data_IF_079358147622
#
_entry.id   IF_079358147622
#
_cell.length_a   1.000
_cell.length_b   1.000
_cell.length_c   1.000
_cell.angle_alpha   90.00
_cell.angle_beta   90.00
_cell.angle_gamma   90.00
#
_symmetry.space_group_name_H-M   'P 1'
#
loop_
_entity.id
_entity.type
_entity.pdbx_description
1 polymer ?
#
# COMPACT_ATOMS: atom_id res chain seq x y z
N UNK A 1 19.35 7.06 -112.17
CA UNK A 1 20.65 6.48 -111.09
C UNK A 1 19.38 5.94 -109.99
N UNK A 2 19.48 4.65 -110.23
CA UNK A 2 18.10 3.82 -108.92
C UNK A 2 18.98 3.12 -107.88
N UNK A 3 18.41 3.91 -106.92
CA UNK A 3 18.24 3.40 -105.73
C UNK A 3 17.82 2.00 -105.30
N UNK A 4 18.51 1.35 -104.77
CA UNK A 4 18.26 -0.30 -104.20
C UNK A 4 17.28 -0.36 -103.08
N UNK A 5 15.79 -1.20 -102.81
CA UNK A 5 14.80 -1.13 -101.81
C UNK A 5 15.30 -1.69 -100.41
N UNK A 6 15.56 -0.81 -99.57
CA UNK A 6 15.75 -1.02 -97.92
C UNK A 6 15.61 -2.37 -97.79
N UNK A 7 16.08 -2.70 -96.92
CA UNK A 7 15.53 -4.01 -96.01
C UNK A 7 14.55 -3.98 -94.61
N UNK A 8 13.89 -4.94 -94.50
CA UNK A 8 12.98 -4.70 -93.30
C UNK A 8 13.63 -5.31 -92.29
N UNK A 9 13.47 -4.98 -90.75
CA UNK A 9 14.20 -5.90 -89.84
C UNK A 9 13.77 -7.02 -89.54
N UNK A 10 14.31 -7.74 -89.20
CA UNK A 10 13.86 -9.28 -88.73
C UNK A 10 13.77 -8.79 -87.17
N UNK A 11 12.57 -9.32 -86.94
CA UNK A 11 11.69 -9.36 -85.15
C UNK A 11 12.70 -10.52 -84.57
N UNK A 12 13.59 -10.55 -83.64
CA UNK A 12 13.95 -11.75 -82.93
C UNK A 12 12.99 -12.89 -82.40
N UNK A 13 13.59 -13.52 -82.63
CA UNK A 13 12.33 -15.20 -82.08
C UNK A 13 11.74 -14.74 -80.68
N UNK A 14 10.66 -15.14 -80.85
CA UNK A 14 10.16 -15.10 -79.30
C UNK A 14 10.32 -16.60 -78.61
N UNK A 15 11.22 -16.62 -77.56
CA UNK A 15 11.29 -17.55 -76.95
C UNK A 15 9.93 -18.71 -76.67
N UNK A 16 10.09 -19.42 -76.60
CA UNK A 16 8.56 -20.50 -76.42
C UNK A 16 8.71 -20.00 -74.52
N UNK A 17 7.47 -19.45 -74.34
CA UNK A 17 7.43 -19.31 -72.76
C UNK A 17 6.88 -20.86 -72.35
N UNK A 18 7.88 -21.68 -71.92
CA UNK A 18 7.29 -22.48 -70.92
C UNK A 18 6.06 -22.60 -70.23
N UNK A 19 5.03 -22.80 -70.65
CA UNK A 19 3.65 -23.00 -70.11
C UNK A 19 3.89 -23.89 -68.92
N UNK A 20 4.03 -23.57 -67.57
CA UNK A 20 3.49 -24.46 -66.32
C UNK A 20 2.39 -25.96 -66.51
N UNK A 21 3.27 -26.72 -66.32
CA UNK A 21 2.41 -28.09 -66.34
C UNK A 21 1.10 -28.06 -65.48
N UNK A 22 0.33 -28.72 -65.41
CA UNK A 22 -0.73 -29.30 -64.72
C UNK A 22 -0.64 -29.53 -63.98
N UNK A 23 0.23 -30.60 -63.65
CA UNK A 23 1.17 -30.97 -62.68
C UNK A 23 2.13 -30.11 -61.82
N UNK A 24 2.82 -29.31 -62.44
CA UNK A 24 3.39 -28.21 -61.48
C UNK A 24 3.36 -27.26 -60.94
N UNK A 25 2.03 -26.77 -61.66
CA UNK A 25 0.59 -25.91 -61.09
C UNK A 25 0.14 -26.00 -59.77
N UNK A 26 -0.48 -27.61 -60.08
CA UNK A 26 -0.53 -28.48 -58.29
C UNK A 26 0.36 -28.74 -57.41
N UNK A 27 1.72 -29.04 -57.99
CA UNK A 27 2.34 -29.12 -56.46
C UNK A 27 2.81 -27.79 -56.10
N UNK A 28 3.04 -26.44 -56.79
CA UNK A 28 2.71 -25.52 -55.95
C UNK A 28 1.76 -24.78 -55.27
N UNK A 29 0.61 -24.96 -55.57
CA UNK A 29 -0.23 -24.52 -54.88
C UNK A 29 -0.20 -25.62 -53.45
N UNK A 30 0.00 -26.72 -53.75
CA UNK A 30 0.23 -27.32 -52.29
C UNK A 30 1.58 -26.89 -51.61
N UNK A 31 2.75 -26.52 -52.16
CA UNK A 31 3.72 -26.63 -51.15
C UNK A 31 3.30 -25.18 -51.11
N UNK A 32 2.74 -24.32 -51.44
CA UNK A 32 2.19 -22.77 -50.84
C UNK A 32 1.34 -22.77 -50.02
N UNK A 33 0.49 -24.01 -49.98
CA UNK A 33 -0.76 -24.24 -49.19
C UNK A 33 0.28 -24.46 -47.18
N UNK A 34 0.60 -25.55 -47.58
CA UNK A 34 2.01 -26.10 -46.35
C UNK A 34 2.47 -24.85 -45.69
N UNK A 35 2.96 -23.83 -46.76
CA UNK A 35 3.70 -22.75 -46.05
C UNK A 35 3.09 -21.98 -45.47
N UNK A 36 1.30 -21.75 -46.14
CA UNK A 36 1.17 -20.80 -45.74
C UNK A 36 0.69 -21.12 -44.41
N UNK A 37 0.01 -22.15 -44.30
CA UNK A 37 -0.83 -23.11 -42.78
C UNK A 37 0.30 -22.82 -42.04
N UNK A 38 1.71 -23.46 -41.77
CA UNK A 38 2.84 -23.24 -41.25
C UNK A 38 3.43 -21.75 -40.97
N UNK A 39 2.94 -20.88 -41.78
CA UNK A 39 3.03 -19.27 -41.48
C UNK A 39 2.29 -18.38 -40.63
N UNK A 40 1.05 -18.87 -40.43
CA UNK A 40 -0.33 -18.68 -39.53
C UNK A 40 -0.17 -19.53 -38.70
N UNK A 41 0.43 -20.80 -37.93
CA UNK A 41 0.39 -21.22 -36.85
C UNK A 41 1.63 -20.55 -36.10
N UNK A 42 2.27 -20.38 -36.38
CA UNK A 42 3.23 -19.61 -36.02
C UNK A 42 3.00 -18.04 -35.22
N UNK A 43 2.47 -17.56 -36.55
CA UNK A 43 1.78 -16.00 -35.80
C UNK A 43 0.75 -16.32 -34.29
N UNK A 44 0.11 -17.13 -34.96
CA UNK A 44 -0.92 -17.80 -33.52
C UNK A 44 -0.17 -18.22 -32.16
N UNK A 45 0.94 -18.66 -32.12
CA UNK A 45 1.64 -18.63 -31.16
C UNK A 45 2.36 -17.65 -30.29
N UNK A 46 2.76 -17.06 -31.48
CA UNK A 46 3.59 -15.35 -31.11
C UNK A 46 2.44 -14.69 -30.28
N UNK A 47 1.46 -14.79 -30.73
CA UNK A 47 0.31 -13.83 -30.11
C UNK A 47 0.32 -14.10 -28.90
N UNK A 48 -0.30 -15.34 -28.89
CA UNK A 48 -0.99 -15.74 -27.70
C UNK A 48 0.10 -16.06 -26.45
N UNK A 49 1.25 -16.48 -26.92
CA UNK A 49 2.64 -15.66 -25.86
C UNK A 49 2.77 -14.28 -25.12
N UNK A 50 2.78 -13.37 -26.47
CA UNK A 50 2.53 -12.00 -26.03
C UNK A 50 1.49 -11.55 -24.90
N UNK A 51 0.07 -12.32 -25.26
CA UNK A 51 -1.19 -12.10 -24.82
C UNK A 51 -0.78 -12.26 -23.24
N UNK A 52 -0.07 -14.05 -22.84
CA UNK A 52 0.11 -14.26 -21.63
C UNK A 52 1.22 -13.24 -21.29
N UNK A 53 1.91 -12.85 -21.63
CA UNK A 53 3.19 -12.24 -20.93
C UNK A 53 2.25 -10.39 -21.04
N UNK A 54 1.38 -9.91 -21.60
CA UNK A 54 0.40 -8.80 -21.54
C UNK A 54 -0.56 -9.19 -19.87
N UNK A 55 -0.52 -10.55 -20.20
CA UNK A 55 -1.29 -10.80 -18.42
C UNK A 55 -0.66 -10.83 -17.58
N UNK A 56 0.61 -11.52 -17.29
CA UNK A 56 1.83 -11.12 -16.33
C UNK A 56 1.96 -9.92 -15.98
N UNK A 57 2.00 -8.97 -16.80
CA UNK A 57 2.57 -7.58 -16.54
C UNK A 57 1.44 -7.08 -16.30
N UNK A 58 -0.05 -7.23 -16.67
CA UNK A 58 -0.88 -6.48 -15.92
C UNK A 58 -1.40 -7.00 -14.36
N UNK A 59 -1.17 -8.31 -13.78
CA UNK A 59 -0.95 -8.53 -12.41
C UNK A 59 0.24 -8.18 -11.59
N UNK A 60 1.06 -7.79 -11.97
CA UNK A 60 2.18 -7.19 -11.48
C UNK A 60 1.82 -5.41 -11.78
N UNK A 61 1.19 -4.74 -12.39
CA UNK A 61 0.60 -3.33 -12.28
C UNK A 61 -0.39 -3.25 -11.05
N UNK A 62 -1.68 -4.25 -11.06
CA UNK A 62 -2.40 -4.30 -10.34
C UNK A 62 -1.80 -4.69 -8.79
N UNK A 63 -0.63 -5.34 -8.53
CA UNK A 63 -0.11 -5.33 -7.34
C UNK A 63 0.64 -3.99 -7.04
N UNK A 64 1.14 -3.48 -7.85
CA UNK A 64 2.55 -2.27 -7.63
C UNK A 64 1.06 -0.72 -7.27
N UNK A 65 0.18 -1.00 -7.95
CA UNK A 65 -1.33 -0.01 -7.74
C UNK A 65 -1.66 -0.18 -6.31
N UNK A 66 -1.99 -1.44 -5.70
CA UNK A 66 -2.52 -1.53 -4.05
C UNK A 66 -1.70 -1.47 -3.28
N UNK A 67 -0.58 -1.47 -3.46
CA UNK A 67 0.50 -1.86 -2.34
C UNK A 67 2.13 -0.77 -2.84
N UNK A 68 1.80 -0.81 -4.04
CA UNK A 68 3.53 0.67 -4.27
C UNK A 68 4.27 -0.37 -5.04
N UNK A 69 5.61 0.30 -5.48
CA UNK A 69 6.51 -0.26 -5.82
C UNK A 69 7.79 -0.66 -4.75
N UNK A 70 7.84 -1.60 -3.52
CA UNK A 70 8.55 -1.70 -2.64
C UNK A 70 10.09 -1.78 -2.96
N UNK A 71 10.59 -2.09 -4.43
CA UNK A 71 11.76 -1.83 -4.54
C UNK A 71 12.43 -0.49 -4.87
N UNK A 72 11.68 0.39 -4.73
CA UNK A 72 12.09 1.38 -5.13
C UNK A 72 12.35 2.15 -3.83
N UNK A 73 13.44 2.98 -3.38
CA UNK A 73 13.93 3.54 -2.39
C UNK A 73 13.75 4.92 -2.62
N UNK A 74 13.74 6.01 -1.66
CA UNK A 74 13.98 7.25 -1.81
C UNK A 74 15.18 7.46 -0.48
N UNK A 75 15.68 7.74 -0.52
CA UNK A 75 17.16 8.30 0.62
C UNK A 75 17.04 6.80 1.18
N UNK A 76 17.47 5.69 0.68
CA UNK A 76 17.13 4.43 1.78
C UNK A 76 16.26 4.22 2.11
N UNK A 77 15.20 5.02 2.07
CA UNK A 77 13.67 3.83 2.98
C UNK A 77 12.51 3.99 1.58
N UNK A 78 12.32 3.12 1.76
CA UNK A 78 11.44 2.38 0.87
C UNK A 78 10.04 3.52 0.21
N UNK A 79 9.82 3.81 -0.86
CA UNK A 79 8.39 4.77 -1.27
C UNK A 79 7.27 3.92 -1.04
N UNK A 80 6.77 4.65 0.05
CA UNK A 80 5.18 4.65 0.59
C UNK A 80 4.68 5.06 -0.45
N UNK A 81 3.56 4.58 -1.54
CA UNK A 81 2.18 4.80 -2.32
C UNK A 81 1.67 4.02 -2.69
N UNK A 82 0.44 4.26 -2.93
CA UNK A 82 -0.71 2.85 -3.59
C UNK A 82 -1.83 3.07 -2.97
N UNK A 83 -2.87 2.42 -3.43
CA UNK A 83 -4.46 2.24 -2.50
C UNK A 83 -4.05 2.33 -1.36
N UNK A 84 -3.71 1.22 -0.77
CA UNK A 84 -3.34 0.88 0.58
C UNK A 84 -2.86 2.35 1.71
N UNK A 85 -1.75 2.64 1.26
CA UNK A 85 -0.90 3.74 1.66
C UNK A 85 -2.04 5.15 1.56
N UNK A 86 -3.12 5.09 1.18
CA UNK A 86 -4.11 6.49 0.52
C UNK A 86 -5.38 5.75 1.76
N UNK A 87 -5.70 4.81 1.32
CA UNK A 87 -7.26 4.04 2.12
C UNK A 87 -6.90 3.56 3.26
N UNK A 88 -6.01 3.04 3.52
CA UNK A 88 -5.63 1.99 4.99
C UNK A 88 -6.50 0.84 4.51
N UNK A 89 -7.05 0.11 3.63
CA UNK A 89 -7.60 -1.13 3.47
C UNK A 89 -7.19 -1.38 2.07
N UNK A 90 -7.25 -3.12 1.86
CA UNK A 90 -7.55 -3.80 -0.11
C UNK A 90 -8.75 -2.81 -0.94
N UNK A 91 -8.45 -2.47 -2.00
CA UNK A 91 -9.36 -2.38 -2.88
C UNK A 91 -10.64 -3.55 -2.78
N UNK A 92 -11.88 -3.31 -2.77
CA UNK A 92 -12.95 -3.90 -3.22
C UNK A 92 -13.34 -4.85 -4.45
N UNK A 93 -12.40 -4.27 -5.15
CA UNK A 93 -12.64 -4.57 -6.78
C UNK A 93 -11.54 -3.56 -7.66
N UNK A 94 -11.10 -4.00 -8.69
CA UNK A 94 -10.00 -3.31 -9.90
C UNK A 94 -10.52 -1.77 -9.93
N UNK A 95 -11.59 -1.73 -10.28
CA UNK A 95 -12.73 -0.72 -10.26
C UNK A 95 -12.24 0.42 -9.07
N UNK A 96 -12.14 0.24 -8.08
CA UNK A 96 -11.59 1.29 -7.05
C UNK A 96 -10.39 2.00 -7.43
N UNK A 97 -9.39 0.86 -8.58
CA UNK A 97 -8.24 1.75 -8.24
C UNK A 97 -8.34 2.82 -9.65
N UNK A 98 -9.37 2.65 -10.65
CA UNK A 98 -9.37 3.43 -12.10
C UNK A 98 -9.98 4.67 -11.47
N UNK A 99 -11.14 4.63 -10.60
CA UNK A 99 -11.85 5.62 -10.40
C UNK A 99 -12.32 5.52 -8.64
N UNK A 100 -12.44 6.42 -8.71
CA UNK A 100 -12.96 7.38 -7.30
C UNK A 100 -14.63 6.60 -7.21
N UNK A 101 -15.56 6.93 -7.90
CA UNK A 101 -16.88 6.85 -8.19
C UNK A 101 -17.47 6.19 -9.42
N UNK A 102 -18.06 5.26 -8.91
CA UNK A 102 -18.75 4.16 -10.05
C UNK A 102 -19.78 3.37 -9.20
N UNK A 103 -20.18 2.30 -10.29
CA UNK A 103 -21.59 2.03 -10.08
C UNK A 103 -20.89 0.19 -9.66
N UNK A 104 -22.23 -0.86 -9.26
CA UNK A 104 -21.60 -2.21 -8.94
C UNK A 104 -22.22 -2.58 -10.43
N UNK A 105 -22.73 -1.78 -11.12
CA UNK A 105 -22.51 -2.38 -13.16
C UNK A 105 -21.69 -1.54 -13.21
N UNK A 106 -20.66 -1.43 -13.83
CA UNK A 106 -19.76 -0.82 -14.81
C UNK A 106 -20.34 -0.26 -15.67
N UNK A 107 -20.71 -0.41 -16.37
CA UNK A 107 -21.67 0.07 -17.87
C UNK A 107 -22.68 1.46 -17.71
N UNK A 108 -22.87 1.26 -16.02
CA UNK A 108 -23.75 2.45 -15.78
C UNK A 108 -23.67 3.78 -15.59
N UNK A 109 -23.50 4.83 -15.91
CA UNK A 109 -23.56 5.95 -15.29
C UNK A 109 -24.29 6.63 -14.41
N UNK A 110 -23.88 7.12 -13.29
CA UNK A 110 -24.11 7.55 -11.89
C UNK A 110 -25.77 7.52 -12.29
N UNK A 111 -26.72 8.56 -12.81
CA UNK A 111 -27.85 8.56 -12.99
C UNK A 111 -28.93 7.46 -12.83
N UNK A 112 -28.05 6.68 -14.22
CA UNK A 112 -28.93 5.02 -14.52
C UNK A 112 -28.53 4.03 -13.14
N UNK A 113 -27.53 4.16 -12.19
CA UNK A 113 -26.63 3.57 -11.68
C UNK A 113 -27.84 3.50 -9.83
N UNK A 114 -28.14 5.14 -9.81
CA UNK A 114 -28.89 5.39 -8.21
C UNK A 114 -30.41 4.48 -8.67
N UNK A 115 -31.02 4.43 -9.89
CA UNK A 115 -32.02 4.12 -9.80
C UNK A 115 -31.90 2.46 -10.23
N UNK A 116 -31.03 1.84 -10.39
CA UNK A 116 -31.20 0.02 -10.49
C UNK A 116 -29.81 -0.56 -9.62
N UNK A 117 -29.37 0.10 -9.52
CA UNK A 117 -27.84 -0.65 -8.82
C UNK A 117 -27.11 0.43 -7.42
N UNK A 118 -26.00 0.18 -7.35
CA UNK A 118 -25.49 0.56 -5.88
C UNK A 118 -23.97 1.71 -6.65
N UNK A 119 -24.46 2.96 -6.10
CA UNK A 119 -23.29 3.99 -6.53
C UNK A 119 -22.52 3.91 -5.55
N UNK A 120 -21.11 3.78 -5.60
CA UNK A 120 -19.94 4.23 -4.90
C UNK A 120 -19.08 5.41 -4.69
N UNK A 121 -18.99 5.79 -3.84
CA UNK A 121 -18.27 7.33 -3.83
C UNK A 121 -17.22 7.22 -2.50
N UNK A 122 -15.78 6.76 -3.31
CA UNK A 122 -14.91 6.58 -2.11
C UNK A 122 -15.10 8.64 -1.71
N UNK A 123 -14.05 8.35 -0.34
CA UNK A 123 -13.76 9.48 0.14
C UNK A 123 -12.55 10.19 -0.70
N UNK A 124 -12.72 11.60 -1.05
CA UNK A 124 -11.56 12.22 -1.57
C UNK A 124 -10.20 12.48 -1.06
N UNK A 125 -9.21 12.48 -1.45
CA UNK A 125 -7.98 12.85 -1.14
C UNK A 125 -8.49 14.13 -0.45
N UNK A 126 -8.02 13.97 0.91
CA UNK A 126 -8.07 15.39 1.74
C UNK A 126 -7.39 15.42 2.91
N UNK A 127 -6.68 16.71 3.38
CA UNK A 127 -6.42 16.86 4.82
C UNK A 127 -7.26 17.04 5.91
N UNK A 128 -7.18 16.48 7.14
CA UNK A 128 -7.79 16.11 8.32
C UNK A 128 -7.39 16.68 9.01
N UNK A 129 -7.92 17.97 9.24
CA UNK A 129 -7.51 19.10 10.41
C UNK A 129 -7.41 18.49 11.84
N UNK A 130 -8.27 17.74 12.39
CA UNK A 130 -8.24 17.37 13.41
C UNK A 130 -7.33 16.06 13.43
N UNK A 131 -7.40 14.83 13.06
CA UNK A 131 -6.34 14.16 12.86
C UNK A 131 -5.36 14.26 12.66
N UNK A 132 -4.77 15.50 11.56
CA UNK A 132 -3.46 16.02 11.48
C UNK A 132 -3.01 14.94 9.97
N UNK A 133 -3.57 14.32 9.29
CA UNK A 133 -3.09 12.99 8.33
C UNK A 133 -4.11 13.36 7.41
N UNK A 134 -3.18 13.02 5.82
CA UNK A 134 -4.07 12.79 4.59
C UNK A 134 -4.46 11.70 4.51
N UNK A 135 -5.78 11.25 4.00
CA UNK A 135 -6.06 10.52 3.73
C UNK A 135 -7.47 10.09 2.46
N UNK A 136 -7.82 9.54 1.83
CA UNK A 136 -8.78 9.11 0.93
C UNK A 136 -8.26 8.82 -0.58
N UNK A 137 -9.31 8.86 -1.66
CA UNK A 137 -8.49 8.45 -2.88
C UNK A 137 -7.43 9.02 -3.43
N UNK A 138 -6.85 8.92 -3.93
CA UNK A 138 -5.72 10.19 -4.71
C UNK A 138 -4.82 9.75 -5.80
N UNK A 139 -5.42 8.39 -6.87
CA UNK A 139 -5.86 7.91 -7.94
C UNK A 139 -5.86 8.77 -8.74
N UNK A 140 -6.26 8.08 -10.26
CA UNK A 140 -6.03 6.83 -10.52
C UNK A 140 -4.65 6.06 -9.48
N UNK A 141 -4.88 4.92 -9.94
CA UNK A 141 -3.85 4.15 -9.24
C UNK A 141 -3.58 2.93 -10.58
N UNK A 142 -4.44 2.87 -11.44
CA UNK A 142 -4.37 2.18 -12.47
C UNK A 142 -4.64 2.83 -13.34
N UNK A 143 -4.10 3.19 -14.68
CA UNK A 143 -4.22 3.69 -15.99
C UNK A 143 -5.09 2.54 -16.65
N UNK A 144 -6.33 2.25 -16.76
CA UNK A 144 -7.23 1.45 -18.30
C UNK A 144 -7.55 2.34 -19.07
N UNK A 145 -7.52 1.72 -20.55
CA UNK A 145 -7.90 2.43 -21.45
C UNK A 145 -9.16 2.49 -21.70
N UNK A 146 -9.83 3.21 -22.12
CA UNK A 146 -11.70 3.44 -22.70
C UNK A 146 -11.46 2.31 -23.98
N UNK A 147 -12.36 1.67 -23.66
CA UNK A 147 -12.40 0.68 -25.39
C UNK A 147 -14.26 0.48 -25.58
N UNK A 148 -15.09 0.95 -25.16
CA UNK A 148 -16.29 1.56 -25.99
C UNK A 148 -16.74 2.52 -25.17
N UNK A 149 -17.33 2.35 -23.34
CA UNK A 149 -18.07 3.18 -23.17
C UNK A 149 -17.41 3.67 -21.59
N UNK A 150 -16.94 2.86 -20.87
CA UNK A 150 -16.18 3.00 -19.80
C UNK A 150 -14.40 2.37 -19.46
N UNK A 151 -13.69 2.96 -18.44
CA UNK A 151 -12.85 2.83 -18.90
C UNK A 151 -12.43 0.43 -17.63
N UNK A 152 -11.73 -0.07 -18.22
CA UNK A 152 -11.35 -1.26 -18.03
C UNK A 152 -9.81 -1.80 -18.07
N UNK A 153 -9.81 -2.40 -17.06
CA UNK A 153 -8.19 -3.10 -16.87
C UNK A 153 -8.44 -5.44 -17.13
N UNK A 154 -8.78 -5.19 -18.16
CA UNK A 154 -8.85 -6.51 -18.39
C UNK A 154 -7.58 -7.58 -18.70
N UNK A 155 -7.29 -8.95 -18.80
CA UNK A 155 -6.28 -9.18 -18.78
C UNK A 155 -5.96 -9.34 -20.50
N UNK A 156 -4.48 -10.10 -20.77
CA UNK A 156 -4.14 -9.78 -22.20
C UNK A 156 -5.22 -10.47 -23.02
N UNK A 157 -5.89 -11.45 -22.46
CA UNK A 157 -7.28 -12.03 -23.73
C UNK A 157 -8.26 -11.29 -23.64
N UNK A 158 -8.37 -10.41 -22.76
CA UNK A 158 -9.68 -9.47 -23.11
C UNK A 158 -10.64 -9.99 -22.36
N UNK A 159 -10.28 -10.92 -21.65
CA UNK A 159 -12.09 -11.82 -20.94
C UNK A 159 -12.73 -10.43 -19.89
N UNK A 160 -14.14 -10.77 -19.91
CA UNK A 160 -14.74 -9.75 -19.24
C UNK A 160 -16.05 -10.63 -18.85
N UNK A 161 -16.62 -10.01 -17.51
CA UNK A 161 -18.03 -10.83 -17.26
C UNK A 161 -19.00 -9.65 -17.25
N UNK A 162 -19.08 -8.48 -17.03
CA UNK A 162 -19.35 -7.31 -17.05
C UNK A 162 -19.19 -6.72 -15.50
N UNK A 163 -18.29 -7.19 -14.70
CA UNK A 163 -18.49 -6.91 -13.57
C UNK A 163 -17.13 -5.86 -13.42
N UNK A 164 -16.86 -4.99 -11.93
CA UNK A 164 -16.28 -4.44 -11.57
C UNK A 164 -14.52 -4.73 -11.59
N UNK A 165 -14.32 -5.83 -12.15
CA UNK A 165 -12.95 -7.00 -11.81
C UNK A 165 -12.88 -7.08 -13.52
N UNK A 166 -13.40 -6.51 -14.44
CA UNK A 166 -13.28 -6.50 -15.91
C UNK A 166 -12.49 -8.30 -16.21
N UNK A 167 -13.18 -8.91 -15.57
CA UNK A 167 -12.94 -10.53 -15.91
C UNK A 167 -12.09 -11.30 -15.28
N UNK A 168 -10.95 -10.47 -14.25
CA UNK A 168 -9.94 -10.90 -13.52
C UNK A 168 -11.35 -11.65 -12.47
N UNK A 169 -10.75 -13.19 -11.98
CA UNK A 169 -10.97 -13.71 -10.84
C UNK A 169 -10.50 -12.68 -9.26
N UNK A 170 -11.37 -11.78 -8.35
CA UNK A 170 -10.95 -11.19 -7.82
C UNK A 170 -11.31 -11.37 -6.21
N UNK A 171 -10.33 -11.43 -4.95
CA UNK A 171 -11.02 -12.05 -3.96
C UNK A 171 -10.43 -11.33 -2.81
N UNK A 172 -10.74 -10.41 -2.15
CA UNK A 172 -10.12 -9.92 -1.14
C UNK A 172 -10.46 -10.46 0.64
N UNK A 173 -10.96 -11.50 0.53
CA UNK A 173 -10.81 -12.06 1.91
C UNK A 173 -11.42 -11.70 3.03
N UNK A 174 -12.88 -10.71 2.27
CA UNK A 174 -13.26 -9.77 3.29
C UNK A 174 -12.67 -8.64 3.80
N UNK A 175 -11.42 -8.34 3.09
CA UNK A 175 -10.65 -7.26 3.71
C UNK A 175 -9.63 -7.66 4.98
N UNK A 176 -9.72 -8.36 5.12
CA UNK A 176 -8.78 -9.30 6.37
C UNK A 176 -7.76 -9.99 6.52
N UNK A 177 -7.68 -10.05 5.17
CA UNK A 177 -7.06 -11.77 4.83
C UNK A 177 -6.01 -11.16 3.24
N UNK A 178 -5.13 -12.04 2.92
CA UNK A 178 -4.77 -11.98 1.26
C UNK A 178 -6.03 -11.85 0.41
N UNK A 179 -5.32 -10.59 -0.37
CA UNK A 179 -6.00 -10.32 -1.74
C UNK A 179 -5.54 -11.74 -3.07
N UNK A 180 -6.44 -12.15 -3.75
CA UNK A 180 -6.04 -13.29 -4.90
C UNK A 180 -6.58 -12.36 -5.87
N UNK A 181 -6.02 -12.42 -7.03
CA UNK A 181 -6.22 -12.08 -8.29
C UNK A 181 -5.80 -13.16 -9.60
N UNK A 182 -6.56 -13.55 -10.59
CA UNK A 182 -6.17 -14.31 -11.17
C UNK A 182 -6.56 -14.27 -12.37
N UNK A 183 -6.28 -13.87 -13.87
CA UNK A 183 -6.84 -14.58 -15.29
C UNK A 183 -6.86 -16.09 -15.51
N UNK A 184 -8.13 -16.34 -16.15
CA UNK A 184 -8.70 -17.89 -16.64
C UNK A 184 -8.28 -17.89 -18.06
N UNK A 185 -7.31 -17.30 -18.60
CA UNK A 185 -6.24 -17.62 -19.84
C UNK A 185 -7.29 -17.39 -21.09
N UNK A 186 -6.72 -17.81 -21.94
CA UNK A 186 -7.78 -17.52 -23.49
C UNK A 186 -9.05 -18.36 -23.28
N UNK A 187 -10.01 -19.14 -22.97
CA UNK A 187 -10.52 -19.66 -22.90
C UNK A 187 -11.78 -19.23 -22.31
N UNK A 188 -11.26 -18.11 -20.76
CA UNK A 188 -11.86 -17.59 -20.13
C UNK A 188 -12.57 -18.14 -19.02
N UNK A 189 -12.45 -19.35 -18.71
CA UNK A 189 -13.14 -20.33 -18.07
C UNK A 189 -11.80 -21.21 -16.96
N UNK A 190 -12.02 -21.28 -15.70
CA UNK A 190 -11.31 -21.80 -14.63
C UNK A 190 -10.58 -23.18 -15.51
N UNK A 191 -9.38 -23.20 -14.73
CA UNK A 191 -8.62 -24.51 -15.22
C UNK A 191 -7.89 -24.73 -16.27
N UNK A 192 -8.05 -24.91 -17.27
CA UNK A 192 -7.65 -25.22 -18.84
C UNK A 192 -5.99 -25.94 -18.75
N UNK A 193 -5.38 -25.85 -19.89
CA UNK A 193 -4.16 -26.06 -20.13
C UNK A 193 -3.56 -25.14 -21.64
N UNK A 194 -2.50 -24.85 -21.38
CA UNK A 194 -1.06 -24.39 -22.28
C UNK A 194 -1.81 -22.84 -21.79
N UNK A 195 -2.39 -22.12 -23.01
CA UNK A 195 -2.93 -20.73 -23.03
C UNK A 195 -4.31 -20.38 -22.10
N UNK A 196 -4.92 -21.77 -22.33
CA UNK A 196 -6.36 -21.41 -21.59
C UNK A 196 -5.86 -22.26 -20.04
N UNK A 197 -4.73 -22.38 -19.76
CA UNK A 197 -4.64 -22.00 -18.61
C UNK A 197 -4.27 -20.94 -17.65
N UNK A 198 -5.29 -20.93 -16.21
CA UNK A 198 -5.49 -20.10 -15.35
C UNK A 198 -3.81 -18.98 -14.94
N UNK A 199 -4.08 -18.07 -15.16
CA UNK A 199 -2.78 -17.28 -14.41
C UNK A 199 -2.96 -16.50 -13.12
N UNK A 200 -1.96 -16.12 -12.33
CA UNK A 200 -0.97 -17.39 -11.56
C UNK A 200 -2.21 -18.84 -11.77
N UNK A 201 -1.39 -19.75 -11.26
CA UNK A 201 -1.97 -21.20 -11.86
C UNK A 201 -2.77 -21.85 -10.57
N UNK A 202 -4.00 -22.18 -10.52
CA UNK A 202 -4.75 -22.57 -8.43
C UNK A 202 -3.78 -23.27 -8.19
N UNK A 203 -4.28 -22.53 -6.59
CA UNK A 203 -3.04 -22.24 -5.46
C UNK A 203 -1.84 -21.82 -5.16
N UNK A 204 -1.95 -20.42 -6.38
CA UNK A 204 -0.77 -19.63 -6.66
C UNK A 204 -1.71 -18.31 -6.71
N UNK A 205 -2.55 -17.82 -6.68
CA UNK A 205 -3.26 -16.83 -6.95
C UNK A 205 -3.35 -15.61 -5.84
N UNK A 206 -2.63 -15.99 -4.73
CA UNK A 206 -2.30 -14.43 -3.94
C UNK A 206 -1.50 -13.34 -4.62
N UNK A 207 -2.16 -12.65 -4.65
CA UNK A 207 -1.52 -11.61 -5.26
C UNK A 207 -0.76 -10.61 -4.34
N UNK A 208 -1.21 -10.58 -2.89
CA UNK A 208 -0.71 -9.59 -1.64
C UNK A 208 -1.01 -10.55 -0.72
N UNK A 209 0.01 -10.63 -0.16
CA UNK A 209 0.01 -11.34 1.22
C UNK A 209 -0.61 -10.75 2.46
N UNK A 210 -1.01 -10.52 3.59
CA UNK A 210 -1.43 -10.06 4.71
C UNK A 210 -0.02 -9.35 5.52
N UNK A 211 1.08 -9.75 5.74
CA UNK A 211 2.25 -9.16 5.87
C UNK A 211 2.44 -7.93 4.85
N UNK A 212 2.00 -8.36 3.85
CA UNK A 212 2.45 -7.41 2.60
C UNK A 212 2.00 -6.16 2.38
N UNK A 213 1.25 -5.67 3.20
CA UNK A 213 0.12 -4.65 3.39
C UNK A 213 -0.54 -4.15 4.52
N UNK A 214 0.12 -4.85 5.10
CA UNK A 214 -0.28 -4.28 6.97
C UNK A 214 1.09 -4.62 7.83
N UNK A 215 1.55 -4.05 8.63
CA UNK A 215 2.38 -3.70 9.95
C UNK A 215 2.11 -4.44 10.98
N UNK A 216 2.41 -5.44 11.78
CA UNK A 216 2.54 -6.01 12.91
C UNK A 216 2.80 -4.87 14.33
N UNK A 217 2.02 -4.33 14.89
CA UNK A 217 2.25 -3.56 15.63
C UNK A 217 3.09 -4.02 16.97
N UNK A 218 1.44 -5.02 17.58
CA UNK A 218 2.16 -6.06 18.85
C UNK A 218 1.75 -7.64 18.02
N UNK A 219 2.19 -8.74 18.17
CA UNK A 219 1.81 -9.97 17.83
C UNK A 219 0.67 -10.67 18.46
N UNK A 220 0.72 -11.62 18.02
CA UNK A 220 -0.54 -12.72 18.99
C UNK A 220 -0.13 -12.89 20.19
N UNK A 221 1.26 -12.65 20.47
CA UNK A 221 1.39 -13.61 21.87
C UNK A 221 2.21 -12.43 22.50
N UNK A 222 1.28 -10.94 22.33
CA UNK A 222 1.66 -9.76 23.16
C UNK A 222 2.97 -9.07 22.87
N UNK A 223 4.09 -9.21 21.83
CA UNK A 223 5.18 -8.73 22.10
C UNK A 223 4.83 -7.50 20.71
N UNK A 224 6.53 -6.88 20.92
CA UNK A 224 6.64 -6.15 19.72
C UNK A 224 6.27 -4.19 20.26
N UNK A 225 5.40 -3.77 19.95
CA UNK A 225 5.30 -2.60 20.45
C UNK A 225 6.25 -1.33 19.48
N UNK A 226 5.85 0.21 19.49
CA UNK A 226 6.20 1.21 19.34
C UNK A 226 7.41 1.74 20.55
N UNK A 227 8.51 2.24 19.81
CA UNK A 227 9.22 2.30 20.77
C UNK A 227 9.56 3.90 20.63
N UNK A 228 9.64 4.85 21.97
CA UNK A 228 9.49 6.01 21.83
C UNK A 228 10.79 6.49 22.83
N UNK A 229 11.83 6.85 22.49
CA UNK A 229 13.40 7.36 22.62
C UNK A 229 12.79 9.16 22.90
N UNK A 230 12.05 8.94 24.57
CA UNK A 230 12.41 10.67 25.45
C UNK A 230 13.67 11.66 25.56
N UNK A 231 14.52 10.99 25.39
CA UNK A 231 16.25 11.54 25.16
C UNK A 231 15.98 11.25 26.81
N UNK A 232 17.21 12.63 27.22
CA UNK A 232 17.38 12.32 28.35
C UNK A 232 16.64 14.15 29.56
N UNK A 233 16.04 14.04 29.47
CA UNK A 233 15.61 15.03 30.14
C UNK A 233 16.04 15.91 31.43
N UNK A 234 15.57 17.11 31.65
CA UNK A 234 16.25 17.42 33.24
C UNK A 234 15.87 16.72 34.08
N UNK A 235 16.37 16.73 34.77
CA UNK A 235 16.18 16.09 36.53
C UNK A 235 15.11 17.37 37.09
N UNK A 236 14.14 16.77 37.37
CA UNK A 236 13.45 17.94 38.62
C UNK A 236 13.85 18.31 39.93
N UNK A 237 14.81 18.09 40.05
CA UNK A 237 16.28 18.88 40.99
C UNK A 237 17.37 19.00 40.96
N UNK A 238 17.99 20.49 40.89
CA UNK A 238 19.44 20.56 40.96
C UNK A 238 19.88 20.75 42.37
N UNK A 239 21.30 20.86 41.91
CA UNK A 239 21.83 20.65 43.33
C UNK A 239 22.31 22.51 42.62
N UNK A 240 22.70 23.06 44.02
CA UNK A 240 22.87 24.87 43.93
C UNK A 240 24.55 24.75 43.63
N UNK A 241 25.08 23.78 43.41
CA UNK A 241 26.80 23.58 42.80
C UNK A 241 26.77 23.34 41.15
N UNK A 242 25.50 23.35 40.81
CA UNK A 242 25.25 23.12 39.23
C UNK A 242 25.93 22.01 38.78
N UNK A 243 26.71 20.98 39.28
CA UNK A 243 27.42 20.38 39.05
C UNK A 243 26.98 18.15 39.27
N UNK A 244 26.39 18.65 40.43
CA UNK A 244 25.90 17.35 40.94
C UNK A 244 24.14 17.00 40.73
N UNK A 245 24.38 15.80 40.29
CA UNK A 245 22.95 14.93 39.47
C UNK A 245 22.59 13.79 40.64
N UNK A 246 23.07 14.07 41.78
CA UNK A 246 23.07 13.02 43.10
C UNK A 246 22.56 14.15 43.81
N UNK A 247 21.62 13.87 45.06
CA UNK A 247 21.12 14.28 46.02
C UNK A 247 21.98 14.15 47.19
N UNK A 248 22.54 12.81 47.49
CA UNK A 248 23.03 12.89 48.52
C UNK A 248 24.94 13.31 49.03
N UNK A 249 25.04 13.66 47.74
CA UNK A 249 26.20 13.79 46.95
C UNK A 249 26.31 15.86 47.06
N UNK A 250 25.24 16.14 46.75
CA UNK A 250 25.06 17.85 46.67
C UNK A 250 24.83 18.26 48.42
N UNK A 251 23.72 17.45 49.25
CA UNK A 251 23.60 18.00 50.39
C UNK A 251 24.44 17.95 51.57
N UNK A 252 26.07 17.06 51.07
CA UNK A 252 26.70 17.17 51.81
C UNK A 252 27.77 19.05 51.66
N UNK A 253 27.46 19.76 50.86
CA UNK A 253 27.95 20.74 50.82
C UNK A 253 26.60 21.63 50.10
N UNK A 254 25.86 21.68 49.48
CA UNK A 254 25.40 22.13 48.57
C UNK A 254 23.54 21.84 49.06
N UNK A 255 22.53 23.41 48.31
CA UNK A 255 21.34 23.38 48.83
C UNK A 255 20.93 22.06 47.38
N UNK A 256 19.70 21.04 47.38
CA UNK A 256 19.17 20.31 46.77
C UNK A 256 17.75 21.49 46.78
N UNK A 257 17.80 21.74 45.61
CA UNK A 257 15.88 22.51 45.62
C UNK A 257 15.84 22.46 43.68
N UNK A 258 14.37 22.25 43.96
CA UNK A 258 13.46 22.07 42.84
C UNK A 258 13.59 22.83 41.67
N UNK A 259 14.07 22.49 40.31
CA UNK A 259 14.71 23.55 39.30
C UNK A 259 13.24 24.27 39.28
N UNK A 260 13.80 25.72 39.45
CA UNK A 260 13.06 26.96 39.43
C UNK A 260 12.02 27.11 38.06
N UNK A 261 12.27 26.22 36.82
CA UNK A 261 11.92 26.32 35.76
C UNK A 261 10.42 25.32 36.15
N UNK A 262 10.44 24.29 36.97
CA UNK A 262 9.35 23.41 36.91
C UNK A 262 8.35 23.99 37.66
N UNK A 263 7.35 23.95 37.93
CA UNK A 263 6.21 25.13 38.23
C UNK A 263 5.59 24.33 39.84
N UNK A 264 5.54 23.05 39.85
CA UNK A 264 4.90 22.40 41.41
C UNK A 264 6.02 21.15 42.06
N UNK A 265 5.97 21.32 42.96
CA UNK A 265 7.16 19.89 43.80
C UNK A 265 5.97 18.78 43.95
N UNK A 266 4.19 18.87 43.60
CA UNK A 266 3.85 17.92 43.88
C UNK A 266 4.11 16.65 42.50
N UNK A 267 4.84 17.28 41.19
CA UNK A 267 4.96 16.60 40.00
C UNK A 267 5.70 15.65 40.39
N UNK A 268 6.98 15.26 41.65
CA UNK A 268 7.87 14.44 42.03
C UNK A 268 7.34 13.26 43.33
N UNK A 269 7.62 12.23 42.92
CA UNK A 269 7.81 11.06 44.21
C UNK A 269 8.57 10.84 44.62
N UNK A 270 8.61 10.48 45.82
CA UNK A 270 9.78 9.88 46.91
C UNK A 270 10.06 8.55 46.48
N UNK A 271 11.39 8.37 46.16
CA UNK A 271 11.66 6.23 46.16
C UNK A 271 12.60 6.31 47.15
N UNK A 272 12.48 5.41 48.27
CA UNK A 272 13.06 5.75 49.61
C UNK A 272 14.76 5.87 49.29
N UNK A 273 15.25 6.83 50.28
CA UNK A 273 16.81 7.35 50.38
C UNK A 273 16.93 8.35 49.96
N UNK A 274 16.26 9.57 50.09
CA UNK A 274 16.78 10.75 49.64
C UNK A 274 15.75 11.13 48.21
N UNK A 275 16.04 10.61 47.24
CA UNK A 275 15.51 10.52 46.30
C UNK A 275 13.98 11.08 45.50
N UNK A 276 13.63 12.23 44.82
CA UNK A 276 12.71 12.53 44.76
C UNK A 276 12.84 12.75 43.12
N UNK A 277 12.15 12.06 42.08
CA UNK A 277 11.47 12.44 40.89
C UNK A 277 10.42 12.22 40.54
N UNK A 278 10.05 12.67 39.24
CA UNK A 278 9.09 12.52 38.68
C UNK A 278 8.38 11.32 38.00
N UNK A 279 7.40 10.72 37.90
CA UNK A 279 7.36 9.66 37.06
C UNK A 279 5.99 9.38 36.90
N UNK A 280 6.16 9.77 35.14
CA UNK A 280 4.73 10.02 34.48
C UNK A 280 4.70 8.39 34.24
N UNK A 281 3.04 8.40 34.13
CA UNK A 281 2.07 7.15 33.74
C UNK A 281 2.05 7.07 32.37
N UNK A 282 2.49 6.81 31.26
CA UNK A 282 2.13 7.35 29.97
C UNK A 282 1.77 6.26 29.07
N UNK A 283 1.10 6.67 28.31
CA UNK A 283 0.05 6.06 26.52
C UNK A 283 0.33 6.40 26.07
N UNK A 284 0.55 5.37 24.93
CA UNK A 284 0.30 6.10 23.47
C UNK A 284 -0.76 5.74 22.51
N UNK A 285 -1.32 6.59 21.54
CA UNK A 285 -1.97 6.56 21.07
C UNK A 285 -1.54 6.85 19.61
N UNK A 286 -1.81 5.85 18.58
CA UNK A 286 -1.69 5.45 17.63
C UNK A 286 -2.86 5.66 16.44
N UNK A 287 -2.66 6.82 15.65
CA UNK A 287 -3.32 6.94 14.56
C UNK A 287 -3.41 6.90 13.42
N UNK A 288 -4.59 5.34 12.69
CA UNK A 288 -4.28 4.99 11.37
C UNK A 288 -5.76 5.52 10.50
N UNK A 289 -5.00 5.47 8.83
CA UNK A 289 -6.38 4.85 8.38
C UNK A 289 -7.32 3.95 8.40
N UNK A 290 -8.29 4.03 7.74
CA UNK A 290 -8.90 3.11 7.63
C UNK A 290 -10.18 3.01 6.35
N UNK A 291 -10.49 2.47 5.36
CA UNK A 291 -11.39 2.65 4.61
C UNK A 291 -11.48 3.78 3.46
N UNK A 292 -10.38 4.25 3.37
CA UNK A 292 -10.41 6.17 2.89
C UNK A 292 -10.48 7.25 3.76
N UNK A 293 -10.89 7.05 5.37
CA UNK A 293 -11.18 7.85 6.35
C UNK A 293 -10.23 7.29 7.80
N UNK A 294 -10.49 7.90 8.91
CA UNK A 294 -10.01 7.06 10.26
C UNK A 294 -10.89 6.41 10.31
N UNK A 295 -10.66 5.55 11.22
CA UNK A 295 -11.09 4.10 11.54
C UNK A 295 -12.93 4.54 12.10
N UNK A 296 -13.62 3.85 11.35
CA UNK A 296 -14.97 3.86 11.35
C UNK A 296 -16.00 2.92 12.43
N UNK A 297 -15.49 2.17 13.20
CA UNK A 297 -15.81 0.81 13.73
C UNK A 297 -16.73 1.70 14.74
N UNK A 298 -17.75 2.38 14.67
CA UNK A 298 -19.11 2.56 15.20
C UNK A 298 -19.17 3.25 16.49
N UNK A 299 -19.10 4.51 16.66
CA UNK A 299 -19.47 5.66 17.12
C UNK A 299 -19.12 7.36 16.48
N UNK A 300 -19.79 7.83 16.38
CA UNK A 300 -19.61 9.20 15.35
C UNK A 300 -19.57 10.29 16.38
N UNK A 301 -18.07 10.41 16.90
CA UNK A 301 -17.52 11.97 17.10
C UNK A 301 -15.65 11.99 16.97
N UNK A 302 -15.42 12.76 16.28
CA UNK A 302 -14.15 13.40 15.83
C UNK A 302 -13.42 13.88 16.69
N UNK A 303 -13.14 12.68 18.14
CA UNK A 303 -12.15 13.40 18.96
C UNK A 303 -11.90 11.99 19.79
N UNK A 304 -10.74 11.48 20.18
CA UNK A 304 -10.53 10.54 20.58
C UNK A 304 -10.71 9.05 20.84
N UNK A 305 -11.80 8.59 19.57
CA UNK A 305 -12.33 7.04 19.44
C UNK A 305 -10.91 6.66 18.35
N UNK A 306 -10.23 7.13 17.56
CA UNK A 306 -9.65 6.44 16.19
C UNK A 306 -8.66 6.04 16.40
N UNK A 307 -7.72 5.93 17.64
CA UNK A 307 -6.94 6.17 17.51
C UNK A 307 -6.40 4.25 18.29
N UNK A 308 -5.59 3.85 18.08
CA UNK A 308 -5.03 2.45 18.77
C UNK A 308 -4.53 3.29 20.26
N UNK A 309 -4.94 2.24 21.29
CA UNK A 309 -4.50 2.85 22.50
C UNK A 309 -3.21 1.66 23.02
N UNK A 310 -2.14 1.93 23.37
CA UNK A 310 -1.18 1.34 24.10
C UNK A 310 -1.87 0.14 25.42
N UNK A 311 -1.43 -0.98 25.77
CA UNK A 311 -2.19 -1.45 26.54
C UNK A 311 -1.11 -1.39 27.86
N UNK A 312 -2.20 -0.48 29.24
CA UNK A 312 -2.17 -0.46 30.01
C UNK A 312 -0.76 0.90 30.22
N UNK A 313 -0.38 1.01 31.61
CA UNK A 313 0.66 2.88 31.67
C UNK A 313 2.11 2.29 31.53
N UNK A 314 2.91 3.07 30.81
CA UNK A 314 4.82 2.75 30.43
C UNK A 314 4.62 3.99 31.80
N UNK A 315 5.70 3.03 32.95
CA UNK A 315 5.96 4.43 34.22
C UNK A 315 7.23 4.51 33.45
N UNK A 316 7.21 6.28 33.30
CA UNK A 316 8.99 6.84 32.80
C UNK A 316 9.12 7.35 34.28
N UNK A 317 10.20 6.96 34.43
CA UNK A 317 11.13 7.97 35.74
C UNK A 317 12.18 9.11 35.46
N UNK A 318 11.86 10.26 35.47
CA UNK A 318 13.22 11.05 34.74
C UNK A 318 14.16 11.24 35.72
N UNK A 319 15.11 10.54 35.28
CA UNK A 319 16.66 10.59 36.24
C UNK A 319 17.87 11.03 35.94
N UNK A 320 17.84 11.57 34.64
CA UNK A 320 18.64 12.72 33.91
C UNK A 320 19.51 11.78 32.54
N UNK A 321 18.91 10.27 32.83
CA UNK A 321 19.17 9.35 31.95
C UNK A 321 18.82 9.37 30.85
N UNK A 322 19.00 8.83 29.41
CA UNK A 322 18.72 8.21 28.03
C UNK A 322 17.33 7.72 28.41
N UNK A 323 16.43 7.95 27.92
CA UNK A 323 14.86 7.10 28.25
C UNK A 323 14.38 6.53 27.24
N UNK A 324 14.23 5.25 26.81
CA UNK A 324 13.90 4.35 25.56
C UNK A 324 12.76 3.64 25.91
N UNK A 325 11.27 3.06 25.99
CA UNK A 325 10.22 3.13 26.26
C UNK A 325 9.39 2.41 25.28
N UNK A 326 9.05 1.02 25.66
CA UNK A 326 8.14 0.45 24.28
C UNK A 326 6.52 0.30 25.03
N UNK A 327 5.73 1.01 23.90
CA UNK A 327 4.30 0.96 23.73
C UNK A 327 4.17 -0.15 23.38
N UNK A 328 3.40 -1.31 24.07
CA UNK A 328 2.81 -2.66 23.23
C UNK A 328 1.41 -2.44 23.05
N UNK A 329 0.46 -2.78 22.12
CA UNK A 329 -1.05 -2.87 21.94
C UNK A 329 -1.40 -4.15 22.36
N UNK A 330 -2.98 -4.11 22.40
CA UNK A 330 -3.30 -5.13 21.87
C UNK A 330 -2.99 -6.51 21.17
N UNK A 331 -2.89 -7.80 21.81
CA UNK A 331 -2.37 -8.87 20.94
C UNK A 331 -2.58 -9.25 19.24
N UNK A 332 -2.01 -9.26 18.60
CA UNK A 332 -2.07 -9.10 16.94
C UNK A 332 -2.68 -7.66 16.52
N UNK A 333 -2.62 -6.58 17.11
CA UNK A 333 -2.81 -5.16 16.66
C UNK A 333 -1.65 -5.28 15.59
N UNK A 334 -2.56 -4.82 14.12
CA UNK A 334 -1.93 -4.58 12.83
C UNK A 334 -2.51 -2.86 12.66
N UNK A 335 -1.75 -1.97 11.49
CA UNK A 335 -1.73 -1.14 10.76
C UNK A 335 -1.51 -1.48 9.54
N UNK A 336 -2.47 -1.06 8.66
CA UNK A 336 -2.19 -0.74 7.47
C UNK A 336 -0.55 -0.12 6.80
N UNK A 337 0.08 -0.38 5.93
CA UNK A 337 1.55 0.65 5.33
C UNK A 337 0.63 1.80 4.85
N UNK A 338 1.90 3.07 5.44
CA UNK A 338 1.62 4.41 5.18
C UNK A 338 1.94 5.20 6.41
N UNK A 339 2.00 6.38 6.43
CA UNK A 339 2.41 7.51 7.21
C UNK A 339 1.39 7.22 8.06
N UNK A 340 1.50 7.26 9.91
CA UNK A 340 0.87 6.74 11.15
C UNK A 340 1.22 8.23 11.66
N UNK A 341 0.13 8.66 12.60
CA UNK A 341 0.63 9.60 14.09
C UNK A 341 0.74 8.97 14.93
N UNK A 342 2.13 9.37 15.98
CA UNK A 342 1.70 9.07 17.19
C UNK A 342 1.62 10.08 18.38
N UNK A 343 1.18 9.99 18.97
CA UNK A 343 1.26 10.86 20.02
C UNK A 343 0.92 10.44 21.47
N UNK A 344 1.66 10.56 22.52
CA UNK A 344 1.93 10.68 24.39
C UNK A 344 0.97 11.24 24.72
N UNK A 345 0.62 10.55 25.53
CA UNK A 345 -0.48 10.81 26.55
C UNK A 345 -0.33 10.67 28.19
N UNK A 346 -0.82 11.38 28.93
CA UNK A 346 -0.68 10.72 30.43
C UNK A 346 -1.93 9.24 30.75
N UNK A 347 -1.67 8.57 31.78
CA UNK A 347 -2.64 7.39 31.95
C UNK A 347 -2.73 7.39 33.67
N UNK A 348 -3.91 7.26 34.06
CA UNK A 348 -4.38 7.32 35.17
C UNK A 348 -4.14 5.85 36.08
N UNK A 349 -3.78 5.30 35.48
CA UNK A 349 -3.31 3.66 36.17
C UNK A 349 -4.12 2.66 36.29
N UNK A 350 -5.65 2.32 35.69
CA UNK A 350 -6.56 2.09 35.52
C UNK A 350 -6.78 1.10 34.64
N UNK A 351 -6.79 1.84 33.10
CA UNK A 351 -7.13 1.40 32.30
C UNK A 351 -6.82 1.76 30.30
N UNK A 352 -7.29 3.23 30.75
CA UNK A 352 -6.87 3.77 29.08
C UNK A 352 -6.28 5.40 29.04
N UNK A 353 -5.21 5.59 28.06
CA UNK A 353 -4.98 6.76 27.53
C UNK A 353 -6.13 7.74 28.07
N UNK A 354 -5.09 8.58 29.32
CA UNK A 354 -6.05 9.81 29.50
C UNK A 354 -6.24 11.38 27.76
N UNK A 355 -6.88 11.94 28.47
CA UNK A 355 -7.11 12.99 27.45
C UNK A 355 -5.72 14.09 27.56
N UNK A 356 -5.27 14.00 28.29
CA UNK A 356 -4.12 14.86 28.22
C UNK A 356 -2.83 14.69 28.00
N UNK A 357 -2.29 15.20 26.69
CA UNK A 357 -1.06 15.30 26.07
C UNK A 357 0.42 15.06 26.69
N UNK A 358 1.39 14.72 26.57
CA UNK A 358 2.37 14.33 27.36
C UNK A 358 3.70 14.84 25.84
N UNK A 359 4.29 15.74 26.46
CA UNK A 359 3.98 16.83 27.12
C UNK A 359 2.79 17.90 26.79
N UNK A 360 2.41 18.59 27.44
CA UNK A 360 0.81 19.50 27.38
C UNK A 360 1.04 20.32 25.74
N UNK A 361 0.57 20.14 24.69
CA UNK A 361 0.12 21.12 23.86
C UNK A 361 1.65 20.49 22.46
N UNK A 362 2.12 19.41 22.37
CA UNK A 362 3.13 19.18 21.69
C UNK A 362 2.24 18.19 20.35
N UNK A 363 2.67 18.34 19.33
CA UNK A 363 2.46 18.31 18.09
C UNK A 363 2.41 16.42 17.78
N UNK A 364 1.44 15.82 16.38
CA UNK A 364 1.70 14.25 16.86
C UNK A 364 3.30 14.30 15.99
N UNK A 365 3.43 13.00 16.33
CA UNK A 365 4.85 12.27 15.30
C UNK A 365 4.53 11.75 14.49
N UNK A 366 5.16 12.10 13.38
CA UNK A 366 4.42 11.32 12.10
C UNK A 366 5.41 10.01 11.99
N UNK A 367 4.81 8.98 11.70
CA UNK A 367 5.46 7.62 11.32
C UNK A 367 5.15 6.78 9.86
N UNK A 368 6.50 6.45 9.39
CA UNK A 368 6.32 5.63 8.07
C UNK A 368 6.67 4.27 8.66
N UNK A 369 5.07 3.68 8.80
CA UNK A 369 5.06 2.50 8.75
C UNK A 369 5.15 1.58 7.48
N UNK A 370 6.06 0.24 7.03
CA UNK A 370 6.19 -0.07 6.54
C UNK A 370 6.66 -1.81 6.50
N UNK A 371 5.55 -2.37 5.82
CA UNK A 371 6.14 -3.80 6.28
C UNK A 371 7.58 -4.49 5.67
N UNK A 372 7.80 -4.82 6.80
CA UNK A 372 9.12 -5.96 6.70
C UNK A 372 10.31 -4.63 7.45
N UNK A 373 9.78 -3.66 7.83
CA UNK A 373 10.89 -2.73 8.12
C UNK A 373 10.68 -2.48 9.58
N UNK A 374 11.80 -2.85 10.07
CA UNK A 374 11.60 -2.49 11.81
C UNK A 374 11.68 -0.46 11.86
N UNK A 375 11.35 -0.27 13.13
CA UNK A 375 10.99 0.87 13.16
C UNK A 375 12.34 1.19 14.30
N UNK A 376 12.84 2.65 13.82
CA UNK A 376 13.84 3.21 15.02
C UNK A 376 12.66 3.52 16.18
N UNK A 377 13.45 3.54 17.38
CA UNK A 377 13.00 4.63 18.19
C UNK A 377 12.81 5.98 17.88
N UNK A 378 11.43 6.45 18.23
CA UNK A 378 11.16 7.38 17.91
C UNK A 378 11.23 8.36 18.85
N UNK A 379 12.19 9.45 18.20
CA UNK A 379 12.42 10.60 18.96
C UNK A 379 11.31 11.53 19.68
N UNK A 380 11.09 11.39 20.49
CA UNK A 380 10.12 12.60 20.99
C UNK A 380 11.01 13.97 22.14
N UNK A 381 10.46 14.96 21.84
CA UNK A 381 10.77 16.24 22.17
C UNK A 381 10.18 16.05 23.85
N UNK A 382 10.88 15.72 25.15
CA UNK A 382 10.70 16.33 26.08
C UNK A 382 11.25 17.80 26.35
N UNK A 383 10.19 19.38 26.75
CA UNK A 383 10.86 20.20 26.67
C UNK A 383 11.44 20.31 28.46
#
# INVERSE_FOLDING_TARGET
>A
MTQPPTATPRTPPRRPQQGMTLLELLVVIALMSVVGFMALSQVGDDLNQARYEDTRNRLEMIRKAIIGDTSRTLNGQPEIRGFVADMGRLPANLQELIEREFCSNPVLGQAACTGAETWTSMPAYAHDATAGLWAGWNGPYLNASPESDYPRFRDGWGNDNGSNDFGWVFNDSGGAGPLLVQSTGMDGTAGGSDYDADYPPTGSETLIEDGQWRVTVTDSLGAGGIQIDFGAPASCWRCSDGLSTDRTTCEFSDDWYPDSTIPDAAACTALGGAAWRPTDNLCLRLLRRQNGTFDTNGDSTVDTADALESNGAVSVTWDGSRKVETFVFASGTFVPQGVSLVRVYTHDGVATCETTEFPSGQDSLAVALIPGVATLPLPWPVQ
#
